data_IF_764699141075
#
_entry.id   IF_764699141075
#
_cell.length_a   1.000
_cell.length_b   1.000
_cell.length_c   1.000
_cell.angle_alpha   90.00
_cell.angle_beta   90.00
_cell.angle_gamma   90.00
#
_symmetry.space_group_name_H-M   'P 1'
#
loop_
_entity.id
_entity.type
_entity.pdbx_description
1 polymer ?
#
# COMPACT_ATOMS: atom_id res chain seq x y z
N UNK A 1 23.90 -16.03 11.43
CA UNK A 1 23.32 -16.28 10.34
C UNK A 1 22.95 -14.73 10.19
N UNK A 2 23.11 -14.46 8.76
CA UNK A 2 22.79 -13.74 7.82
C UNK A 2 21.49 -13.52 7.33
N UNK A 3 20.48 -12.61 7.89
CA UNK A 3 19.34 -12.57 7.75
C UNK A 3 19.03 -12.28 5.55
N UNK A 4 19.96 -11.54 5.32
CA UNK A 4 19.68 -11.12 3.33
C UNK A 4 21.30 -12.13 3.20
N UNK A 5 21.41 -12.45 2.13
CA UNK A 5 22.47 -13.05 1.20
C UNK A 5 22.00 -13.42 -0.24
N UNK A 6 22.58 -12.16 -0.87
CA UNK A 6 21.64 -12.13 -2.24
C UNK A 6 23.05 -11.73 -2.96
N UNK A 7 24.22 -12.54 -3.63
CA UNK A 7 25.61 -12.45 -3.99
C UNK A 7 25.48 -12.64 -5.87
N UNK A 8 24.66 -12.60 -6.05
CA UNK A 8 24.41 -13.39 -7.77
C UNK A 8 22.74 -12.93 -8.30
N UNK A 9 22.95 -12.82 -9.41
CA UNK A 9 21.31 -12.54 -10.24
C UNK A 9 20.67 -14.13 -10.59
N UNK A 10 21.89 -15.13 -11.04
CA UNK A 10 21.42 -16.34 -11.48
C UNK A 10 21.79 -17.13 -10.73
N UNK A 11 22.01 -17.42 -9.65
CA UNK A 11 21.79 -18.51 -8.37
C UNK A 11 20.80 -19.09 -8.12
N UNK A 12 20.75 -20.14 -7.74
CA UNK A 12 19.73 -20.72 -7.16
C UNK A 12 18.57 -19.81 -5.84
N UNK A 13 17.57 -19.52 -6.56
CA UNK A 13 16.94 -18.65 -5.54
C UNK A 13 16.46 -18.85 -4.17
N UNK A 14 16.35 -18.42 -3.00
CA UNK A 14 15.83 -19.33 -2.01
C UNK A 14 15.05 -18.27 -1.40
N UNK A 15 14.43 -17.30 -1.39
CA UNK A 15 13.47 -16.56 -0.52
C UNK A 15 13.50 -15.45 -1.33
N UNK A 16 12.21 -14.94 -1.81
CA UNK A 16 11.44 -13.66 -2.70
C UNK A 16 10.87 -12.79 -1.93
N UNK A 17 10.57 -11.17 -1.90
CA UNK A 17 9.24 -10.36 -1.68
C UNK A 17 8.96 -10.30 -2.82
N UNK A 18 7.59 -10.14 -2.83
CA UNK A 18 6.61 -9.95 -3.24
C UNK A 18 5.72 -8.94 -2.90
N UNK A 19 4.88 -8.07 -3.63
CA UNK A 19 3.96 -7.56 -3.51
C UNK A 19 2.14 -7.81 -4.33
N UNK A 20 1.80 -8.54 -3.65
CA UNK A 20 0.27 -9.14 -4.54
C UNK A 20 -0.89 -7.30 -4.71
N UNK A 21 -0.88 -7.70 -6.25
CA UNK A 21 -1.96 -6.63 -6.62
C UNK A 21 -3.16 -6.45 -5.55
N UNK A 22 -3.34 -5.23 -5.43
CA UNK A 22 -4.41 -5.03 -4.62
C UNK A 22 -5.76 -3.84 -4.78
N UNK A 23 -5.45 -2.73 -4.05
CA UNK A 23 -6.37 -1.65 -4.21
C UNK A 23 -6.55 -0.71 -5.07
N UNK A 24 -5.15 -0.84 -5.08
CA UNK A 24 -4.14 0.40 -5.63
C UNK A 24 -4.11 0.23 -6.46
N UNK A 25 -4.42 -0.72 -7.40
CA UNK A 25 -5.05 -0.99 -9.28
C UNK A 25 -6.29 -0.28 -9.72
N UNK A 26 -7.16 -0.66 -8.57
CA UNK A 26 -8.71 -0.28 -8.70
C UNK A 26 -8.94 1.34 -8.84
N UNK A 27 -7.66 2.06 -8.05
CA UNK A 27 -7.35 3.44 -8.19
C UNK A 27 -7.27 4.09 -9.35
N UNK A 28 -6.32 3.26 -9.82
CA UNK A 28 -6.14 3.77 -11.89
C UNK A 28 -7.19 3.91 -12.36
N UNK A 29 -7.24 5.41 -12.71
CA UNK A 29 -7.83 6.13 -13.58
C UNK A 29 -7.37 7.15 -14.86
N UNK A 30 -7.81 6.55 -15.95
CA UNK A 30 -7.38 7.38 -17.25
C UNK A 30 -6.61 8.90 -17.36
N UNK A 31 -6.58 9.36 -16.30
CA UNK A 31 -6.35 10.88 -16.24
C UNK A 31 -5.36 11.27 -15.55
N UNK A 32 -4.48 10.51 -14.16
CA UNK A 32 -3.63 9.76 -13.51
C UNK A 32 -2.97 8.70 -13.61
N UNK A 33 -3.01 8.48 -14.74
CA UNK A 33 -2.20 6.74 -15.25
C UNK A 33 -0.85 6.91 -15.67
N UNK A 34 -0.77 8.01 -16.84
CA UNK A 34 0.48 8.37 -16.95
C UNK A 34 1.73 9.07 -16.13
N UNK A 35 0.65 9.78 -14.52
CA UNK A 35 1.55 10.52 -13.62
C UNK A 35 1.98 9.14 -12.73
N UNK A 36 1.22 7.97 -12.76
CA UNK A 36 1.06 6.64 -11.64
C UNK A 36 2.20 5.62 -12.70
N UNK A 37 2.71 5.82 -13.54
CA UNK A 37 3.94 4.99 -14.09
C UNK A 37 3.22 4.23 -14.89
N UNK A 38 1.79 3.81 -15.58
CA UNK A 38 1.08 2.73 -15.64
C UNK A 38 1.05 2.75 -17.25
N UNK A 39 1.24 2.32 -18.09
CA UNK A 39 1.01 1.85 -19.79
C UNK A 39 -0.68 1.93 -20.03
N UNK A 40 -1.58 0.69 -19.64
CA UNK A 40 -2.88 1.27 -19.25
C UNK A 40 -3.50 0.24 -17.92
N UNK A 41 -4.71 0.69 -18.09
CA UNK A 41 -5.30 0.12 -16.91
C UNK A 41 -5.77 -1.94 -16.74
N UNK A 42 -4.95 -1.69 -15.47
CA UNK A 42 -4.59 -3.34 -15.52
C UNK A 42 -6.37 -3.89 -14.80
N UNK A 43 -6.95 -5.30 -15.13
CA UNK A 43 -7.67 -5.63 -14.74
C UNK A 43 -7.17 -6.55 -13.77
N UNK A 44 -7.56 -5.98 -12.47
CA UNK A 44 -7.18 -6.80 -10.97
C UNK A 44 -7.25 -8.05 -10.75
N UNK A 45 -8.48 -8.25 -10.81
CA UNK A 45 -8.62 -9.60 -10.96
C UNK A 45 -7.87 -10.45 -11.64
N UNK A 46 -7.83 -10.49 -12.93
CA UNK A 46 -6.69 -11.42 -13.86
C UNK A 46 -5.00 -10.74 -13.44
N UNK A 47 -4.70 -9.86 -12.83
CA UNK A 47 -3.52 -9.52 -12.31
C UNK A 47 -2.97 -10.24 -11.71
N UNK A 48 -4.27 -10.40 -10.37
CA UNK A 48 -4.20 -11.19 -9.04
C UNK A 48 -3.93 -12.47 -9.15
N UNK A 49 -4.69 -13.37 -10.27
CA UNK A 49 -4.55 -14.69 -11.12
C UNK A 49 -3.26 -14.87 -11.19
N UNK A 50 -3.26 -13.71 -12.43
CA UNK A 50 -1.49 -14.08 -13.00
C UNK A 50 -0.29 -14.27 -11.72
N UNK A 51 -0.41 -13.01 -11.07
CA UNK A 51 0.44 -13.10 -9.93
C UNK A 51 0.59 -14.72 -9.10
N UNK A 52 -0.44 -15.00 -9.01
CA UNK A 52 -0.75 -16.06 -7.92
C UNK A 52 -0.03 -17.42 -8.42
N UNK A 53 -0.13 -17.41 -9.82
CA UNK A 53 0.27 -18.53 -10.65
C UNK A 53 1.81 -18.14 -10.77
N UNK A 54 2.32 -16.81 -10.59
CA UNK A 54 3.77 -16.55 -10.83
C UNK A 54 3.99 -17.27 -9.22
N UNK A 55 3.58 -16.73 -8.33
CA UNK A 55 4.19 -17.30 -7.05
C UNK A 55 3.69 -18.96 -6.71
N UNK A 56 3.06 -19.68 -7.30
CA UNK A 56 3.00 -20.93 -7.48
C UNK A 56 3.94 -21.41 -8.44
N UNK A 57 4.73 -20.71 -9.18
CA UNK A 57 5.58 -21.37 -9.74
C UNK A 57 7.05 -21.35 -8.80
N UNK A 58 7.14 -20.45 -8.14
CA UNK A 58 8.52 -19.93 -7.46
C UNK A 58 7.76 -20.92 -5.99
N UNK A 59 7.05 -21.61 -5.51
CA UNK A 59 6.89 -22.02 -4.36
C UNK A 59 7.17 -23.46 -4.77
N UNK A 60 6.77 -24.27 -6.33
CA UNK A 60 6.70 -25.65 -6.99
C UNK A 60 8.13 -25.19 -7.15
N UNK A 61 9.12 -24.72 -7.00
CA UNK A 61 10.84 -25.02 -7.06
C UNK A 61 11.40 -24.55 -5.67
N UNK A 62 10.54 -24.92 -4.64
CA UNK A 62 11.44 -24.37 -3.06
C UNK A 62 11.65 -22.93 -2.87
N UNK A 63 11.10 -22.48 -3.44
CA UNK A 63 11.10 -20.63 -3.25
C UNK A 63 10.22 -20.17 -1.93
N UNK A 64 10.66 -19.90 -1.04
CA UNK A 64 10.18 -19.28 0.11
C UNK A 64 9.57 -17.95 -0.19
N UNK A 65 8.18 -17.68 -0.84
CA UNK A 65 7.40 -16.37 -0.93
C UNK A 65 7.27 -15.70 0.06
N UNK A 66 8.14 -14.45 -0.03
CA UNK A 66 7.14 -13.61 1.15
C UNK A 66 6.31 -12.38 0.67
N UNK A 67 5.76 -11.76 1.48
CA UNK A 67 4.68 -10.66 1.31
C UNK A 67 5.12 -8.96 1.86
N UNK A 68 5.35 -8.26 1.55
CA UNK A 68 5.60 -6.58 1.52
C UNK A 68 4.41 -6.45 2.60
N UNK A 69 3.52 -6.81 2.26
CA UNK A 69 2.41 -6.04 3.23
C UNK A 69 2.06 -7.20 4.77
N UNK A 70 2.47 -7.90 4.45
CA UNK A 70 2.14 -9.16 5.63
C UNK A 70 3.88 -8.63 6.66
N UNK A 71 5.02 -8.71 5.99
CA UNK A 71 6.12 -8.52 6.18
C UNK A 71 6.10 -6.81 7.23
N UNK A 72 5.64 -5.56 6.96
CA UNK A 72 5.48 -4.48 7.26
C UNK A 72 4.66 -4.20 8.44
N UNK A 73 3.75 -5.26 8.10
CA UNK A 73 2.26 -5.29 9.10
C UNK A 73 3.22 -6.37 10.50
N UNK A 74 3.77 -7.37 10.29
CA UNK A 74 4.88 -7.97 11.51
C UNK A 74 5.37 -7.22 12.00
N UNK A 75 6.19 -5.99 11.20
CA UNK A 75 7.30 -5.29 11.87
C UNK A 75 6.60 -4.19 13.02
N UNK A 76 5.21 -4.17 12.49
CA UNK A 76 5.02 -3.15 13.91
C UNK A 76 4.83 -3.52 14.92
N UNK A 77 5.54 -4.12 15.60
CA UNK A 77 5.83 -4.88 16.85
C UNK A 77 5.22 -4.36 18.57
N UNK A 78 5.30 -2.89 18.16
CA UNK A 78 4.90 -2.75 19.92
C UNK A 78 4.06 -0.84 18.90
N UNK A 79 3.11 -0.30 20.18
CA UNK A 79 2.45 0.96 19.90
C UNK A 79 3.36 1.71 19.13
N UNK A 80 4.50 1.98 19.94
CA UNK A 80 5.51 2.95 19.75
C UNK A 80 5.27 3.14 17.93
N UNK A 81 6.16 2.01 17.35
CA UNK A 81 6.35 1.80 16.29
C UNK A 81 5.08 2.21 15.38
N UNK A 82 4.08 1.28 15.87
CA UNK A 82 2.58 1.88 15.08
C UNK A 82 2.77 3.08 14.91
N UNK A 83 2.39 3.93 16.21
CA UNK A 83 2.06 5.47 16.28
C UNK A 83 3.14 5.97 15.70
N UNK A 84 4.70 5.72 15.34
CA UNK A 84 5.42 6.48 14.35
C UNK A 84 5.26 6.16 13.30
N UNK A 85 5.28 5.01 12.52
CA UNK A 85 4.68 4.26 11.20
C UNK A 85 3.60 5.03 10.70
N UNK A 86 2.27 5.51 10.99
CA UNK A 86 1.07 6.08 11.13
C UNK A 86 1.70 7.55 10.93
N UNK A 87 2.72 8.15 11.82
CA UNK A 87 3.03 9.64 11.71
C UNK A 87 3.66 9.60 10.70
N UNK A 88 4.44 8.84 9.92
CA UNK A 88 5.32 9.34 9.17
C UNK A 88 4.47 9.22 7.62
N UNK A 89 4.01 8.17 7.89
CA UNK A 89 2.76 8.09 6.61
C UNK A 89 2.21 9.38 6.07
N UNK A 90 1.38 10.31 7.44
CA UNK A 90 0.51 10.91 7.25
C UNK A 90 1.48 12.30 6.65
N UNK A 91 2.59 12.93 7.54
CA UNK A 91 3.61 13.72 6.89
C UNK A 91 3.71 13.77 5.53
N UNK A 92 4.02 12.11 5.03
CA UNK A 92 4.46 11.87 3.51
C UNK A 92 3.52 12.94 2.49
N UNK A 93 1.77 12.16 3.60
CA UNK A 93 0.58 12.82 2.26
C UNK A 93 0.82 14.49 2.20
N UNK A 94 1.50 15.32 2.76
CA UNK A 94 1.45 16.67 2.38
C UNK A 94 0.02 16.86 2.81
N UNK A 95 -0.08 16.74 3.38
CA UNK A 95 -1.64 17.21 4.46
C UNK A 95 -1.19 18.09 5.26
N UNK A 96 -2.19 19.68 5.28
CA UNK A 96 -2.24 20.79 6.43
C UNK A 96 -3.25 21.26 6.34
N UNK A 97 -4.31 20.61 6.74
CA UNK A 97 -5.46 20.43 7.64
C UNK A 97 -5.84 19.78 8.96
N UNK A 98 -5.44 19.89 9.71
CA UNK A 98 -5.28 19.45 11.37
C UNK A 98 -6.10 18.59 11.50
N UNK A 99 -7.72 18.78 11.44
CA UNK A 99 -8.79 18.10 11.28
C UNK A 99 -8.56 17.03 10.36
N UNK A 100 -8.21 16.58 9.39
CA UNK A 100 -8.29 15.75 7.89
C UNK A 100 -7.02 15.15 8.47
N UNK A 101 -5.79 15.44 8.88
CA UNK A 101 -4.55 14.79 9.44
C UNK A 101 -5.37 13.85 11.06
N UNK A 102 -5.91 14.09 11.98
CA UNK A 102 -6.41 13.60 13.12
C UNK A 102 -7.45 12.33 12.45
N UNK A 103 -8.53 13.05 11.95
CA UNK A 103 -9.19 11.53 11.09
C UNK A 103 -8.60 10.53 10.14
N UNK A 104 -7.76 10.70 9.65
CA UNK A 104 -7.12 10.00 8.58
C UNK A 104 -6.48 8.96 9.84
N UNK A 105 -5.82 9.93 10.94
CA UNK A 105 -4.92 9.07 12.01
C UNK A 105 -5.96 7.95 12.12
N UNK A 106 -7.19 8.88 12.67
CA UNK A 106 -8.42 7.92 13.80
C UNK A 106 -8.37 7.21 12.88
N UNK A 107 -8.81 6.95 11.73
CA UNK A 107 -9.31 5.81 10.32
C UNK A 107 -8.08 4.44 10.78
N UNK A 108 -7.04 5.17 9.66
CA UNK A 108 -5.85 4.43 10.31
C UNK A 108 -5.82 3.21 11.71
N UNK A 109 -5.67 3.83 12.81
CA UNK A 109 -5.36 3.06 13.80
C UNK A 109 -6.84 2.49 14.40
N UNK A 110 -8.08 2.60 13.42
CA UNK A 110 -8.82 1.82 13.59
C UNK A 110 -9.19 0.75 13.11
N UNK A 111 -8.15 0.56 11.88
CA UNK A 111 -7.80 -1.38 11.35
C UNK A 111 -7.12 -2.04 11.64
N UNK A 112 -6.90 -3.41 11.26
CA UNK A 112 -5.76 -3.93 12.09
C UNK A 112 -4.68 -3.81 10.99
N UNK A 113 -3.70 -4.06 11.94
CA UNK A 113 -2.08 -3.98 10.86
C UNK A 113 -2.57 -4.34 9.54
N UNK A 114 -2.85 -4.98 9.07
CA UNK A 114 -2.88 -5.91 7.60
C UNK A 114 -3.63 -4.79 6.84
N UNK A 115 -4.50 -4.94 7.42
CA UNK A 115 -5.49 -4.19 6.57
C UNK A 115 -4.94 -2.59 6.57
N UNK A 116 -4.74 -2.16 7.76
CA UNK A 116 -3.82 -0.17 7.70
C UNK A 116 -3.09 -0.53 6.87
N UNK A 117 -1.79 -1.44 6.50
CA UNK A 117 -0.73 -1.37 5.79
C UNK A 117 -1.66 -1.55 4.38
N UNK A 118 -2.75 -2.14 4.03
CA UNK A 118 -3.33 -2.19 2.62
C UNK A 118 -3.98 -0.88 2.38
N UNK A 119 -4.67 -0.69 2.94
CA UNK A 119 -5.62 0.62 2.92
C UNK A 119 -3.94 1.54 2.28
N UNK A 120 -3.23 1.96 3.09
CA UNK A 120 -1.58 2.99 3.13
C UNK A 120 -1.16 2.93 1.18
N UNK A 121 -1.29 1.56 1.03
CA UNK A 121 -1.10 0.64 -0.16
C UNK A 121 -1.73 1.56 -1.41
N UNK A 122 -2.71 1.30 -1.33
CA UNK A 122 -4.16 1.45 -2.24
C UNK A 122 -4.25 3.24 -2.44
N UNK A 123 -3.89 4.07 -1.24
CA UNK A 123 -3.97 4.99 -1.19
C UNK A 123 -5.75 5.39 -0.66
N UNK A 124 -5.69 6.40 -0.11
CA UNK A 124 -7.34 6.48 1.06
C UNK A 124 -7.94 7.45 0.41
N UNK A 125 -9.30 7.02 -0.21
CA UNK A 125 -10.32 7.82 -1.13
C UNK A 125 -10.65 8.92 -0.08
N UNK A 126 -10.78 9.95 -0.76
CA UNK A 126 -11.47 11.21 0.44
C UNK A 126 -12.85 11.01 1.03
N UNK A 127 -13.46 10.00 0.26
CA UNK A 127 -14.71 9.64 0.69
C UNK A 127 -14.76 8.78 2.15
N UNK A 128 -13.94 8.13 2.35
CA UNK A 128 -13.47 7.21 3.34
C UNK A 128 -13.53 7.91 4.58
N UNK A 129 -12.96 9.23 4.82
CA UNK A 129 -13.00 9.94 5.64
C UNK A 129 -14.36 10.90 5.99
N UNK A 130 -15.37 10.09 5.72
CA UNK A 130 -16.65 10.60 5.70
C UNK A 130 -17.19 12.06 5.21
N UNK A 131 -16.41 12.10 3.52
CA UNK A 131 -16.82 12.73 2.60
C UNK A 131 -16.29 14.36 2.40
N UNK A 132 -16.55 14.65 1.53
CA UNK A 132 -15.58 16.09 0.96
C UNK A 132 -15.90 17.22 1.37
N UNK A 133 -17.24 17.08 2.43
CA UNK A 133 -17.44 18.30 3.13
C UNK A 133 -16.78 18.48 4.39
N UNK A 134 -16.20 17.32 4.85
CA UNK A 134 -15.54 17.13 6.17
C UNK A 134 -13.81 17.70 5.71
N UNK A 135 -13.39 18.09 4.38
CA UNK A 135 -11.96 18.24 3.79
C UNK A 135 -12.19 20.07 3.92
N UNK A 136 -10.88 20.16 3.72
CA UNK A 136 -10.41 21.62 3.79
C UNK A 136 -10.76 21.94 2.39
N UNK A 137 -10.78 23.57 1.84
CA UNK A 137 -11.25 23.99 0.95
C UNK A 137 -10.56 23.44 -0.08
N UNK A 138 -9.10 23.63 -0.13
CA UNK A 138 -8.10 23.02 -1.23
C UNK A 138 -8.31 21.90 -1.42
N UNK A 139 -8.34 20.87 -0.12
CA UNK A 139 -8.85 19.28 -0.90
C UNK A 139 -10.11 19.36 -1.08
N UNK A 140 -10.93 20.01 -1.19
CA UNK A 140 -12.25 19.69 -1.95
C UNK A 140 -12.07 20.02 -3.53
N UNK A 141 -11.41 21.20 -3.72
CA UNK A 141 -11.01 21.56 -4.92
C UNK A 141 -10.21 20.33 -5.85
N UNK A 142 -9.11 20.54 -5.08
CA UNK A 142 -8.53 19.15 -5.43
C UNK A 142 -8.56 18.31 -6.50
N UNK A 143 -8.19 18.61 -7.68
CA UNK A 143 -9.47 16.99 -8.47
C UNK A 143 -8.89 15.44 -8.30
N UNK A 144 -7.97 15.24 -7.58
CA UNK A 144 -6.69 13.91 -7.36
C UNK A 144 -8.20 13.80 -6.11
N UNK A 145 -8.52 12.38 -6.75
CA UNK A 145 -9.80 11.38 -5.67
C UNK A 145 -9.43 11.05 -3.93
N UNK A 146 -8.12 10.96 -4.06
CA UNK A 146 -7.04 10.68 -2.59
C UNK A 146 -6.54 11.41 -1.92
N UNK A 147 -6.67 11.37 -0.77
CA UNK A 147 -6.02 12.26 0.53
C UNK A 147 -4.52 11.80 0.79
N UNK A 148 -3.94 10.69 0.49
CA UNK A 148 -2.70 10.61 0.67
C UNK A 148 -2.47 10.00 -0.72
#
# INVERSE_FOLDING_TARGET
MTILNVTSEIGPLKRVLLHRPGQELEHLTPKWLNQLLFDDIPWLKKAQQEHDEFRGILEAHGVEVLYLEHLVAESLTSKKILDQFVTDFIDESNLKNQHTIKRLRDYLLSLDKLSMVKEMMAGIPKMRLGGVRTLSLKERIEEYPFIT
#
